data_IF_533549292859
#
_entry.id   IF_533549292859
#
_cell.length_a   1.000
_cell.length_b   1.000
_cell.length_c   1.000
_cell.angle_alpha   90.00
_cell.angle_beta   90.00
_cell.angle_gamma   90.00
#
_symmetry.space_group_name_H-M   'P 1'
#
loop_
_entity.id
_entity.type
_entity.pdbx_description
1 polymer ?
#
# COMPACT_ATOMS: atom_id res chain seq x y z
N UNK A 1 -1.52 -0.17 13.45
CA UNK A 1 -2.82 -1.04 12.79
C UNK A 1 -4.05 -1.70 13.82
N UNK A 2 -4.89 -0.93 13.20
CA UNK A 2 -6.23 -1.25 14.39
C UNK A 2 -7.45 -2.45 14.29
N UNK A 3 -6.93 -3.04 13.21
CA UNK A 3 -7.95 -4.27 12.57
C UNK A 3 -6.73 -5.18 12.26
N UNK A 4 -7.40 -6.87 12.50
CA UNK A 4 -6.35 -7.83 11.99
C UNK A 4 -5.99 -7.53 10.81
N UNK A 5 -4.83 -7.74 10.48
CA UNK A 5 -4.08 -7.73 9.51
C UNK A 5 -4.60 -8.43 8.06
N UNK A 6 -5.39 -9.56 8.24
CA UNK A 6 -6.12 -10.62 7.38
C UNK A 6 -7.08 -9.75 7.20
N UNK A 7 -8.08 -8.81 7.52
CA UNK A 7 -9.30 -7.88 7.56
C UNK A 7 -8.85 -6.98 6.37
N UNK A 8 -7.95 -6.43 5.98
CA UNK A 8 -7.38 -5.06 5.32
C UNK A 8 -8.18 -4.05 5.78
N UNK A 9 -8.99 -4.15 6.61
CA UNK A 9 -9.41 -2.57 6.48
C UNK A 9 -8.44 -1.41 7.57
N UNK A 10 -7.46 -1.90 7.94
CA UNK A 10 -6.59 -0.42 8.08
C UNK A 10 -6.01 0.35 6.66
N UNK A 11 -6.66 -0.33 4.94
CA UNK A 11 -6.54 -0.17 3.86
C UNK A 11 -7.25 0.74 3.61
N UNK A 12 -8.41 0.85 4.39
CA UNK A 12 -9.83 1.12 3.99
C UNK A 12 -10.15 2.48 3.70
N UNK A 13 -8.77 2.90 4.28
CA UNK A 13 -9.04 5.02 4.58
C UNK A 13 -8.86 5.52 2.94
N UNK A 14 -7.78 4.46 2.34
CA UNK A 14 -7.77 4.83 0.67
C UNK A 14 -8.80 5.51 0.26
N UNK A 15 -10.31 4.41 0.54
CA UNK A 15 -11.26 4.69 -0.28
C UNK A 15 -12.39 4.84 0.66
N UNK A 16 -12.73 6.30 1.22
CA UNK A 16 -13.71 6.29 1.84
C UNK A 16 -15.30 5.74 1.80
N UNK A 17 -16.21 5.13 2.74
CA UNK A 17 -17.55 4.89 2.17
C UNK A 17 -17.74 6.34 1.89
N UNK A 18 -17.81 7.50 2.68
CA UNK A 18 -18.61 8.60 2.69
C UNK A 18 -17.16 9.61 2.26
N UNK A 19 -16.55 9.71 1.27
CA UNK A 19 -15.98 10.86 0.80
C UNK A 19 -16.08 12.19 1.69
N UNK A 20 -15.30 13.09 1.71
CA UNK A 20 -15.25 14.33 1.49
C UNK A 20 -16.01 15.45 0.58
N UNK A 21 -16.81 16.16 0.35
CA UNK A 21 -16.75 16.98 -0.63
C UNK A 21 -15.39 17.59 -1.67
N UNK A 22 -15.38 17.69 -2.86
CA UNK A 22 -14.04 17.25 -3.40
C UNK A 22 -13.22 16.40 -3.11
N UNK A 23 -13.12 15.08 -2.41
CA UNK A 23 -11.99 14.19 -2.74
C UNK A 23 -12.22 13.39 -4.02
N UNK A 24 -10.23 13.56 -4.07
CA UNK A 24 -10.13 12.62 -5.21
C UNK A 24 -8.94 11.56 -4.36
N UNK A 25 -8.97 10.41 -4.78
CA UNK A 25 -8.17 9.45 -4.68
C UNK A 25 -6.90 10.03 -5.34
N UNK A 26 -5.40 9.79 -3.88
CA UNK A 26 -4.22 10.07 -4.07
C UNK A 26 -3.81 9.15 -5.03
N UNK A 27 -2.73 9.41 -5.98
CA UNK A 27 -2.32 8.41 -6.57
C UNK A 27 -1.24 7.65 -6.00
N UNK A 28 -1.37 6.24 -5.07
CA UNK A 28 -0.54 5.74 -4.36
C UNK A 28 0.19 4.20 -4.94
N UNK A 29 1.27 3.82 -3.98
CA UNK A 29 1.59 2.58 -4.09
C UNK A 29 1.57 1.86 -2.75
N UNK A 30 1.33 0.40 -2.78
CA UNK A 30 1.27 -0.28 -1.74
C UNK A 30 2.02 -1.69 -2.23
N UNK A 31 2.88 -1.68 -1.02
CA UNK A 31 3.62 -2.40 -1.08
C UNK A 31 3.66 -3.60 -0.08
N UNK A 32 3.83 -4.59 -0.94
CA UNK A 32 3.47 -6.11 -0.15
C UNK A 32 5.28 -7.37 -0.35
N UNK A 33 5.17 -7.67 0.45
CA UNK A 33 6.06 -8.65 1.02
C UNK A 33 5.60 -9.77 0.08
N UNK A 34 4.37 -10.42 0.03
CA UNK A 34 3.85 -10.98 -0.38
C UNK A 34 2.55 -11.15 -1.75
N UNK A 35 3.15 -12.29 -3.45
CA UNK A 35 2.13 -11.73 -4.25
C UNK A 35 1.02 -12.01 -3.58
N UNK A 36 0.30 -13.43 -3.04
CA UNK A 36 -0.98 -13.39 -3.06
C UNK A 36 -1.59 -12.31 -2.08
N UNK A 37 -0.95 -11.80 -1.31
CA UNK A 37 -1.64 -11.03 -0.27
C UNK A 37 -1.91 -9.70 -1.09
N UNK A 38 -0.72 -8.87 -1.85
CA UNK A 38 -1.01 -7.99 -3.14
C UNK A 38 -2.43 -8.37 -3.96
N UNK A 39 -2.66 -9.69 -4.13
CA UNK A 39 -3.58 -10.09 -5.19
C UNK A 39 -4.89 -9.87 -4.38
N UNK A 40 -4.84 -10.35 -2.94
CA UNK A 40 -6.14 -10.39 -2.08
C UNK A 40 -6.44 -8.71 -2.10
N UNK A 41 -5.52 -8.11 -1.77
CA UNK A 41 -6.08 -6.62 -1.51
C UNK A 41 -6.26 -6.17 -2.79
N UNK A 42 -5.55 -5.81 -3.80
CA UNK A 42 -5.78 -5.79 -5.21
C UNK A 42 -7.50 -5.97 -5.34
N UNK A 43 -8.06 -7.52 -4.80
CA UNK A 43 -9.32 -7.33 -5.07
C UNK A 43 -10.51 -7.01 -3.98
N UNK A 44 -9.72 -6.53 -2.53
CA UNK A 44 -10.07 -6.17 -1.35
C UNK A 44 -10.98 -4.55 -1.85
N UNK A 45 -9.95 -3.55 -2.09
CA UNK A 45 -10.29 -2.31 -2.05
C UNK A 45 -11.00 -1.75 -3.75
N UNK A 46 -11.05 -2.40 -4.46
CA UNK A 46 -11.74 -2.38 -5.85
C UNK A 46 -13.39 -2.45 -5.42
N UNK A 47 -13.67 -3.59 -4.04
CA UNK A 47 -15.38 -3.48 -3.78
C UNK A 47 -15.88 -2.65 -3.11
N UNK A 48 -14.68 -1.71 -2.47
CA UNK A 48 -15.25 -0.31 -1.82
C UNK A 48 -15.68 1.16 -3.65
N UNK A 49 -14.77 0.87 -4.44
CA UNK A 49 -15.45 1.93 -5.46
C UNK A 49 -16.73 1.27 -6.03
N UNK A 50 -17.22 2.34 -6.85
CA UNK A 50 -18.78 1.89 -7.67
C UNK A 50 -17.90 0.94 -8.73
N UNK A 51 -19.17 -0.01 -9.05
CA UNK A 51 -18.75 -0.68 -10.79
C UNK A 51 -18.00 -0.31 -11.45
N UNK A 52 -18.33 0.89 -11.69
CA UNK A 52 -17.58 2.04 -12.54
C UNK A 52 -15.94 2.27 -12.78
N UNK A 53 -15.85 1.66 -11.46
CA UNK A 53 -14.04 2.53 -10.80
C UNK A 53 -13.50 1.34 -10.19
N UNK A 54 -13.95 0.05 -10.73
CA UNK A 54 -12.78 -1.03 -9.90
C UNK A 54 -11.89 -1.65 -10.46
N UNK A 55 -11.65 -1.03 -11.68
CA UNK A 55 -10.28 -0.93 -12.29
C UNK A 55 -9.21 0.04 -12.30
N UNK A 56 -9.25 1.24 -11.26
CA UNK A 56 -8.84 2.39 -10.85
C UNK A 56 -7.65 1.50 -9.51
N UNK A 57 -7.34 0.68 -9.53
CA UNK A 57 -6.79 -0.18 -8.36
C UNK A 57 -6.30 -1.51 -8.76
N UNK A 58 -4.87 -1.98 -9.39
CA UNK A 58 -4.31 -3.12 -9.68
C UNK A 58 -3.48 -3.57 -8.83
N UNK A 59 -3.46 -5.21 -9.17
CA UNK A 59 -1.86 -5.78 -8.05
C UNK A 59 -0.73 -5.48 -9.48
N UNK A 60 -0.06 -5.62 -8.93
CA UNK A 60 1.49 -5.43 -9.80
C UNK A 60 2.75 -6.32 -9.67
N UNK A 61 3.40 -7.52 -10.15
CA UNK A 61 4.22 -7.76 -9.65
C UNK A 61 5.64 -8.23 -11.06
N UNK A 62 6.46 -9.18 -10.25
CA UNK A 62 7.36 -9.32 -11.86
C UNK A 62 6.67 -10.57 -12.35
N UNK A 63 5.39 -11.65 -11.96
CA UNK A 63 5.69 -13.03 -12.63
C UNK A 63 4.33 -11.96 -13.99
N UNK A 64 4.14 -10.83 -13.92
CA UNK A 64 3.02 -10.95 -15.24
C UNK A 64 4.24 -10.24 -16.61
N UNK A 65 3.84 -10.21 -17.56
CA UNK A 65 4.31 -9.71 -18.50
C UNK A 65 4.55 -8.42 -18.68
N UNK A 66 5.99 -8.26 -19.13
CA UNK A 66 6.18 -7.03 -19.56
C UNK A 66 5.76 -6.09 -20.06
N UNK A 67 4.99 -6.06 -21.05
CA UNK A 67 3.80 -5.61 -21.81
C UNK A 67 2.69 -4.73 -20.79
N UNK A 68 2.16 -5.68 -19.57
CA UNK A 68 1.64 -5.47 -19.09
C UNK A 68 2.02 -4.41 -18.02
N UNK A 69 2.82 -4.68 -17.69
CA UNK A 69 4.03 -3.69 -16.26
C UNK A 69 3.93 -2.33 -17.12
N UNK A 70 4.63 -2.10 -18.09
CA UNK A 70 4.40 -0.96 -19.27
C UNK A 70 3.07 -0.29 -19.16
N UNK A 71 2.16 -0.72 -19.47
CA UNK A 71 0.39 -0.77 -20.03
C UNK A 71 0.06 -0.09 -19.29
N UNK A 72 0.17 -0.49 -17.41
CA UNK A 72 -0.26 -0.69 -15.84
C UNK A 72 0.87 1.08 -15.39
N UNK A 73 2.02 1.00 -15.88
CA UNK A 73 2.46 2.14 -15.20
C UNK A 73 2.27 3.60 -16.13
N UNK A 74 2.09 3.52 -17.55
CA UNK A 74 1.71 4.29 -18.63
C UNK A 74 -0.08 5.04 -18.13
N UNK A 75 -1.11 4.09 -17.84
CA UNK A 75 -2.21 4.06 -16.79
C UNK A 75 -1.81 5.17 -15.36
N UNK A 76 -1.62 4.53 -14.48
CA UNK A 76 -0.55 5.18 -13.76
C UNK A 76 -0.45 6.40 -13.74
N UNK A 77 0.40 6.73 -14.94
CA UNK A 77 0.97 8.42 -15.12
C UNK A 77 0.11 8.98 -15.76
N UNK A 78 -0.93 8.35 -16.65
CA UNK A 78 -2.07 8.98 -16.97
C UNK A 78 -3.39 9.63 -16.10
N UNK A 79 -3.42 8.81 -14.73
CA UNK A 79 -4.06 9.01 -13.81
C UNK A 79 -6.02 7.85 -13.99
N UNK A 80 -5.56 7.18 -15.18
CA UNK A 80 -6.49 6.29 -15.47
C UNK A 80 -6.53 5.02 -14.32
N UNK A 81 -5.46 4.92 -14.10
CA UNK A 81 -5.11 3.99 -12.77
C UNK A 81 -4.73 4.45 -11.24
N UNK A 82 -5.03 4.86 -10.06
CA UNK A 82 -5.43 5.30 -9.21
C UNK A 82 -3.77 5.33 -8.09
N UNK A 83 -4.06 3.73 -7.95
CA UNK A 83 -3.10 2.84 -7.56
C UNK A 83 -2.60 1.43 -7.67
N UNK A 84 -1.36 0.83 -6.95
CA UNK A 84 -0.95 -0.63 -7.37
C UNK A 84 -1.27 -0.81 -6.51
N UNK A 85 -1.10 -2.59 -6.34
CA UNK A 85 -0.60 -3.05 -5.11
C UNK A 85 0.82 -3.85 -5.94
N UNK A 86 2.18 -3.75 -5.27
CA UNK A 86 3.13 -4.01 -5.79
C UNK A 86 3.80 -4.96 -4.50
N UNK A 87 5.05 -5.63 -5.59
CA UNK A 87 5.82 -6.58 -4.69
C UNK A 87 7.20 -5.68 -5.42
N UNK A 88 8.15 -5.92 -4.73
CA UNK A 88 9.70 -5.62 -4.80
C UNK A 88 10.14 -5.46 -5.97
N UNK A 89 9.63 -6.54 -6.65
CA UNK A 89 10.79 -6.24 -8.49
C UNK A 89 9.95 -5.11 -8.98
N UNK A 90 8.89 -4.31 -8.82
CA UNK A 90 8.62 -2.72 -9.11
C UNK A 90 9.62 -2.21 -9.09
N UNK A 91 10.53 -2.64 -7.99
CA UNK A 91 12.04 -1.62 -7.73
C UNK A 91 12.63 -0.69 -8.63
N UNK A 92 12.99 -1.84 -10.28
CA UNK A 92 13.68 -1.52 -10.94
C UNK A 92 13.56 -1.36 -12.44
N UNK A 93 13.07 -0.07 -12.29
CA UNK A 93 12.89 0.38 -14.08
C UNK A 93 11.84 0.91 -14.08
N UNK A 94 10.48 1.22 -13.25
CA UNK A 94 9.26 2.12 -13.18
C UNK A 94 9.75 3.61 -12.65
N UNK A 95 9.69 4.51 -13.67
CA UNK A 95 10.02 6.21 -12.94
C UNK A 95 8.66 6.98 -12.97
N UNK A 96 7.88 7.02 -11.91
CA UNK A 96 6.60 7.29 -11.57
C UNK A 96 7.11 9.13 -10.46
N UNK A 97 6.86 9.10 -11.39
CA UNK A 97 7.40 11.14 -10.22
C UNK A 97 6.54 11.47 -9.46
N UNK A 98 5.28 11.32 -9.26
CA UNK A 98 4.23 11.95 -9.43
C UNK A 98 3.34 11.10 -8.16
N UNK A 99 3.76 10.10 -7.56
CA UNK A 99 2.95 9.42 -6.48
C UNK A 99 3.37 10.37 -5.39
N UNK A 100 1.68 10.29 -4.76
CA UNK A 100 1.64 10.54 -3.27
C UNK A 100 1.98 10.25 -2.53
N UNK A 101 1.37 8.99 -2.58
CA UNK A 101 1.22 8.06 -1.17
C UNK A 101 2.31 6.44 -0.93
N UNK A 102 2.90 6.12 -0.91
CA UNK A 102 3.39 5.25 -0.22
C UNK A 102 3.23 4.78 0.50
N UNK A 103 2.30 3.34 0.43
CA UNK A 103 2.18 2.39 1.95
C UNK A 103 3.03 1.17 1.48
N UNK A 104 4.19 0.90 2.96
CA UNK A 104 4.31 -0.41 3.62
C UNK A 104 3.39 -1.14 3.83
N UNK A 105 3.39 -1.98 3.71
CA UNK A 105 2.14 -3.19 4.75
C UNK A 105 2.67 -4.02 5.07
N UNK A 106 2.57 -4.18 6.67
CA UNK A 106 3.11 -5.12 7.51
C UNK A 106 4.65 -4.71 7.59
N UNK A 107 5.37 -4.93 8.89
CA UNK A 107 7.30 -4.75 9.09
C UNK A 107 7.41 -6.18 8.78
N UNK A 108 7.46 -6.53 7.25
CA UNK A 108 7.91 -7.85 7.10
C UNK A 108 9.29 -7.54 6.31
N UNK A 109 9.72 -6.34 5.66
CA UNK A 109 11.11 -5.89 4.91
C UNK A 109 12.57 -5.52 5.98
N UNK A 110 13.11 -5.04 5.50
CA UNK A 110 14.32 -4.75 6.10
C UNK A 110 14.23 -3.24 5.81
N UNK A 111 14.98 -2.73 6.34
CA UNK A 111 15.02 -1.06 7.04
C UNK A 111 15.44 -0.21 5.53
N UNK A 112 16.31 -0.76 4.65
CA UNK A 112 17.24 -0.17 3.23
C UNK A 112 15.92 -0.65 2.49
N UNK A 113 15.27 -1.89 2.12
CA UNK A 113 14.16 -2.01 1.26
C UNK A 113 13.04 -0.77 1.53
N UNK A 114 12.55 -0.65 2.89
CA UNK A 114 11.65 0.10 3.51
C UNK A 114 12.09 2.00 2.72
N UNK A 115 13.22 2.49 3.17
CA UNK A 115 13.72 3.66 2.44
C UNK A 115 13.69 3.71 1.05
N UNK A 116 13.85 2.75 0.54
CA UNK A 116 14.09 2.71 -0.76
C UNK A 116 12.43 2.94 -1.69
N UNK A 117 11.75 1.86 -0.33
CA UNK A 117 10.34 2.26 -1.56
C UNK A 117 9.67 3.63 -0.76
N UNK A 118 10.06 4.12 0.13
CA UNK A 118 10.13 5.30 0.69
C UNK A 118 10.22 6.64 0.01
N UNK A 119 11.26 6.25 -0.64
CA UNK A 119 12.25 7.39 -1.20
C UNK A 119 11.58 7.56 -2.85
N UNK A 120 10.35 6.63 -3.28
CA UNK A 120 9.82 6.99 -4.40
C UNK A 120 8.69 7.95 -4.70
N UNK A 121 8.41 8.71 -3.11
CA UNK A 121 7.26 9.47 -3.06
C UNK A 121 7.45 10.81 -3.11
N UNK A 122 6.86 11.10 -4.37
CA UNK A 122 6.96 12.38 -4.67
C UNK A 122 8.32 13.46 -4.69
N UNK A 123 8.68 12.70 -6.36
CA UNK A 123 9.86 13.02 -7.04
C UNK A 123 10.00 14.84 -7.02
N UNK A 124 8.83 15.21 -7.73
CA UNK A 124 8.36 16.20 -8.11
C UNK A 124 8.31 17.29 -6.72
N UNK A 125 9.23 18.65 -6.93
CA UNK A 125 9.39 19.56 -6.05
C UNK A 125 8.32 20.39 -5.45
N UNK A 126 7.29 20.20 -6.79
CA UNK A 126 5.71 20.78 -6.25
C UNK A 126 4.89 19.57 -5.56
N UNK A 127 5.25 18.43 -5.15
CA UNK A 127 4.30 17.70 -4.75
C UNK A 127 5.11 17.18 -3.24
N UNK A 128 3.48 17.04 -2.10
CA UNK A 128 4.08 16.79 -1.10
C UNK A 128 3.92 15.37 -1.29
N UNK A 129 4.93 14.59 -0.81
CA UNK A 129 4.70 12.81 -1.00
C UNK A 129 4.60 12.74 0.85
N UNK A 130 3.76 11.43 1.18
CA UNK A 130 3.27 10.54 1.96
C UNK A 130 3.93 9.15 1.59
N UNK A 131 4.73 9.22 3.23
CA UNK A 131 4.79 7.57 3.57
C UNK A 131 4.39 7.40 4.87
N UNK A 132 3.40 5.98 4.17
CA UNK A 132 2.99 5.05 5.90
C UNK A 132 3.22 3.75 5.94
N UNK A 133 3.88 3.98 7.31
CA UNK A 133 3.69 2.41 7.34
C UNK A 133 3.19 1.75 8.36
N UNK A 134 2.55 0.62 7.59
CA UNK A 134 1.56 0.06 8.64
C UNK A 134 2.07 -0.62 9.51
N UNK A 135 1.66 -1.25 10.63
CA UNK A 135 2.91 -2.22 11.02
C UNK A 135 1.46 -2.63 12.21
N UNK A 136 2.16 -3.67 12.53
CA UNK A 136 0.71 -4.60 13.27
C UNK A 136 1.29 -4.05 14.93
N UNK A 137 0.12 -4.02 15.84
CA UNK A 137 0.35 -3.38 17.05
C UNK A 137 1.22 -4.33 17.94
N UNK A 138 1.28 -5.54 17.73
CA UNK A 138 2.14 -6.09 18.36
C UNK A 138 3.77 -6.22 18.43
N UNK A 139 3.97 -5.03 17.30
CA UNK A 139 5.58 -4.58 17.38
C UNK A 139 5.64 -3.16 17.97
N UNK A 140 4.78 -2.64 18.32
CA UNK A 140 4.95 -1.08 19.97
C UNK A 140 5.07 -1.66 20.75
N UNK A 141 5.95 -1.26 21.75
CA UNK A 141 5.98 -1.78 23.46
C UNK A 141 4.71 -1.65 24.37
N UNK A 142 4.57 -0.89 24.57
CA UNK A 142 2.99 -0.60 25.15
C UNK A 142 2.25 -1.92 24.81
N UNK A 143 2.12 -2.65 23.91
CA UNK A 143 1.65 -3.90 23.85
C UNK A 143 2.47 -5.48 24.43
N UNK A 144 4.10 -5.28 24.33
CA UNK A 144 4.82 -5.96 24.53
C UNK A 144 4.88 -6.19 25.99
N UNK A 145 4.85 -4.97 26.86
CA UNK A 145 4.80 -5.02 28.29
C UNK A 145 3.62 -5.52 28.80
N UNK A 146 2.65 -5.41 28.45
CA UNK A 146 1.24 -6.09 28.59
C UNK A 146 1.17 -7.87 28.58
N UNK A 147 2.12 -7.91 26.99
CA UNK A 147 2.41 -9.53 26.92
C UNK A 147 3.38 -10.11 28.09
N UNK A 148 4.16 -9.41 28.43
CA UNK A 148 5.28 -10.11 29.23
C UNK A 148 4.54 -10.12 31.07
N UNK A 149 3.80 -9.21 31.31
CA UNK A 149 2.64 -9.14 32.21
C UNK A 149 1.47 -10.21 32.36
N UNK A 150 1.01 -10.10 31.53
CA UNK A 150 0.27 -11.48 31.32
C UNK A 150 1.08 -12.76 31.19
N UNK A 151 1.78 -13.18 30.90
CA UNK A 151 3.30 -14.31 30.62
C UNK A 151 3.56 -14.80 32.00
N UNK A 152 4.16 -13.36 32.68
CA UNK A 152 3.82 -13.61 34.21
C UNK A 152 2.88 -14.14 34.90
N UNK A 153 2.10 -13.63 35.03
CA UNK A 153 0.35 -14.21 35.67
C UNK A 153 0.35 -15.48 35.63
N UNK A 154 0.69 -15.95 34.75
CA UNK A 154 0.02 -17.63 34.68
C UNK A 154 1.32 -18.46 34.70
N UNK A 155 2.22 -18.41 35.39
CA UNK A 155 3.54 -19.11 36.55
C UNK A 155 3.06 -19.01 37.93
#
# INVERSE_FOLDING_TARGET
MLHPANSYLDLAFLIPKHPPPGWQCPKFLIFFDDIAESIVVANFLPKRLPPKLCDKIVWFNADMLAEFREVESMKLKAGDVWGLCCTDLFGMGVDLPDIELIIQWKATCDLCTLWQRFGRCARKLSLMGRALFLVESKFFDAKRELRVVAVQAWK
#
